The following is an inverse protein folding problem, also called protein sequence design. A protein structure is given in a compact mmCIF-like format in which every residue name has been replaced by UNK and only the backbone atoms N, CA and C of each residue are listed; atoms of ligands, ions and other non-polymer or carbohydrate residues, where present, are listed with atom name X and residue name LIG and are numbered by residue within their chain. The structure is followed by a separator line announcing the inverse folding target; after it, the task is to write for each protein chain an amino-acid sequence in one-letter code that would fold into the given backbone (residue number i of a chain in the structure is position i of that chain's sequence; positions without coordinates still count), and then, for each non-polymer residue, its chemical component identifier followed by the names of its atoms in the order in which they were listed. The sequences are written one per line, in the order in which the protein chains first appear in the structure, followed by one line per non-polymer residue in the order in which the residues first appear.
data_IF_932732162253
#
_entry.id   IF_932732162253
#
_cell.length_a   1.000
_cell.length_b   1.000
_cell.length_c   1.000
_cell.angle_alpha   90.00
_cell.angle_beta   90.00
_cell.angle_gamma   90.00
#
_symmetry.space_group_name_H-M   'P 1'
#
loop_
_entity.id
_entity.type
_entity.pdbx_description
1 polymer ?
#
# COMPACT_ATOMS: atom_id res chain seq x y z
N UNK A 1 5.77 -1.95 0.99
CA UNK A 1 5.65 -1.67 -0.85
C UNK A 1 4.70 -2.70 -1.35
N UNK A 2 3.56 -2.25 -2.06
CA UNK A 2 3.09 -3.71 -2.77
C UNK A 2 3.83 -4.48 -3.71
N UNK A 3 4.00 -5.71 -3.75
CA UNK A 3 4.21 -5.94 -5.30
C UNK A 3 3.50 -7.51 -5.79
N UNK A 4 2.33 -6.84 -6.79
CA UNK A 4 1.39 -8.23 -7.21
C UNK A 4 0.20 -7.18 -8.18
N UNK A 5 -0.79 -7.85 -7.91
CA UNK A 5 -1.87 -7.10 -8.30
C UNK A 5 -2.74 -6.78 -7.40
N UNK A 6 -3.24 -5.09 -7.91
CA UNK A 6 -3.83 -4.84 -6.94
C UNK A 6 -5.16 -4.94 -6.21
N UNK A 7 -5.77 -6.13 -6.60
CA UNK A 7 -7.34 -6.67 -5.51
C UNK A 7 -6.05 -7.55 -4.17
N UNK A 8 -4.67 -7.95 -4.51
CA UNK A 8 -4.29 -8.89 -3.46
C UNK A 8 -3.60 -7.75 -2.57
N UNK A 9 -3.63 -6.40 -2.32
CA UNK A 9 -3.10 -5.21 -1.36
C UNK A 9 -3.53 -5.27 0.13
N UNK A 10 -4.79 -5.58 0.18
CA UNK A 10 -5.14 -5.90 1.61
C UNK A 10 -4.09 -6.23 2.25
N UNK A 11 -3.89 -7.29 2.10
CA UNK A 11 -2.19 -7.60 3.11
C UNK A 11 -1.28 -6.68 3.80
N UNK A 12 -1.18 -6.05 2.33
CA UNK A 12 -0.13 -4.96 2.50
C UNK A 12 -0.38 -3.86 3.54
N UNK A 13 -1.83 -3.38 3.04
CA UNK A 13 -2.53 -2.26 3.92
C UNK A 13 -2.77 -2.40 5.32
N UNK A 14 -2.82 -3.45 5.76
CA UNK A 14 -3.13 -4.60 7.07
C UNK A 14 -1.91 -4.15 7.59
N UNK A 15 -0.71 -4.89 7.28
CA UNK A 15 0.39 -4.36 7.90
C UNK A 15 0.67 -2.84 8.32
N UNK A 16 0.38 -2.04 7.60
CA UNK A 16 0.70 -0.84 7.62
C UNK A 16 -0.42 -0.12 8.85
N UNK A 17 -1.60 -0.92 8.90
CA UNK A 17 -2.05 -0.19 9.97
C UNK A 17 -2.12 -0.56 11.42
N UNK A 18 -1.41 -2.07 11.21
CA UNK A 18 -1.20 -2.91 12.62
C UNK A 18 0.22 -1.81 12.77
N UNK A 19 1.29 -1.83 12.28
CA UNK A 19 2.66 -1.00 12.70
C UNK A 19 2.00 0.45 13.16
N UNK A 20 1.09 0.96 12.41
CA UNK A 20 0.14 2.61 12.69
C UNK A 20 -0.29 1.88 14.19
N UNK A 21 -0.69 0.96 14.76
CA UNK A 21 -1.60 1.00 15.65
C UNK A 21 -0.44 0.45 17.43
N UNK A 22 0.66 -0.66 16.51
CA UNK A 22 1.64 -1.25 17.36
C UNK A 22 2.35 -0.11 18.06
N UNK A 23 2.64 1.63 17.46
CA UNK A 23 3.46 2.47 17.40
C UNK A 23 2.49 3.16 18.13
N UNK A 24 1.82 2.89 18.20
CA UNK A 24 0.88 4.39 19.37
C UNK A 24 0.53 5.34 18.15
N UNK A 25 0.25 5.54 16.84
CA UNK A 25 0.51 6.65 16.27
C UNK A 25 -0.89 6.82 15.78
N UNK A 26 -1.86 7.44 15.45
CA UNK A 26 -3.21 7.85 15.06
C UNK A 26 -2.89 8.14 13.57
N UNK A 27 -4.32 7.77 13.02
CA UNK A 27 -4.21 8.01 11.53
C UNK A 27 -4.62 9.07 11.42
N UNK A 28 -4.21 9.56 9.87
CA UNK A 28 -4.13 11.29 9.76
C UNK A 28 -4.60 11.02 8.17
N UNK A 29 -5.33 11.81 7.93
CA UNK A 29 -5.77 11.99 6.00
C UNK A 29 -6.02 10.53 5.09
N UNK A 30 -5.98 10.66 4.10
CA UNK A 30 -6.31 10.29 2.76
C UNK A 30 -5.13 8.90 3.08
N UNK A 31 -5.45 7.87 2.38
CA UNK A 31 -4.58 7.02 1.84
C UNK A 31 -4.12 7.40 0.34
N UNK A 32 -2.96 6.81 0.42
CA UNK A 32 -2.28 7.00 -0.99
C UNK A 32 -1.72 6.16 -1.73
N UNK A 33 -1.80 5.70 -2.91
CA UNK A 33 -1.02 4.78 -3.95
C UNK A 33 -0.06 5.79 -5.03
N UNK A 34 0.68 5.12 -4.85
CA UNK A 34 1.82 5.62 -6.19
C UNK A 34 1.68 4.44 -6.77
N UNK A 35 1.47 4.04 -8.40
CA UNK A 35 1.31 3.28 -9.13
C UNK A 35 3.00 3.28 -10.05
N UNK A 36 4.01 2.93 -9.57
CA UNK A 36 5.16 2.66 -10.18
C UNK A 36 5.00 2.02 -11.68
N UNK A 37 4.24 1.02 -11.85
CA UNK A 37 4.40 0.29 -12.95
C UNK A 37 2.74 0.65 -13.76
N UNK A 38 3.43 0.24 -15.17
CA UNK A 38 2.16 0.48 -16.34
C UNK A 38 1.41 -0.64 -16.58
N UNK A 39 0.23 -0.76 -16.04
CA UNK A 39 -0.31 -2.53 -15.71
C UNK A 39 -0.65 -2.54 -17.22
N UNK A 40 -0.90 -1.62 -18.74
CA UNK A 40 -0.51 -2.10 -19.53
C UNK A 40 0.88 -3.07 -20.31
N UNK A 41 1.88 -2.60 -19.65
CA UNK A 41 2.92 -3.24 -20.01
C UNK A 41 3.95 -4.04 -19.37
N UNK A 42 3.05 -4.56 -17.73
CA UNK A 42 3.95 -5.30 -16.55
C UNK A 42 3.16 -6.13 -16.83
N UNK A 43 3.32 -7.73 -16.32
CA UNK A 43 2.16 -8.91 -15.89
C UNK A 43 1.63 -8.11 -14.42
N UNK A 44 0.65 -8.67 -14.01
CA UNK A 44 0.05 -8.61 -12.78
C UNK A 44 0.86 -8.72 -11.65
N UNK A 45 1.76 -9.81 -11.67
CA UNK A 45 2.44 -10.66 -10.43
C UNK A 45 3.73 -9.87 -10.45
N UNK A 46 3.91 -8.49 -11.24
CA UNK A 46 5.02 -8.05 -11.04
C UNK A 46 4.96 -6.22 -11.01
N UNK A 47 3.42 -6.00 -10.84
CA UNK A 47 3.07 -4.90 -10.71
C UNK A 47 3.76 -3.97 -9.00
N UNK A 48 4.57 -2.85 -9.34
CA UNK A 48 4.54 -2.32 -8.07
C UNK A 48 4.10 -0.70 -7.83
N UNK A 49 3.39 -0.96 -6.33
CA UNK A 49 2.69 -0.05 -6.17
C UNK A 49 3.33 0.71 -4.67
N UNK A 50 3.70 1.30 -4.41
CA UNK A 50 3.67 2.53 -2.61
C UNK A 50 2.51 1.96 -2.29
N UNK A 51 2.37 1.96 -1.00
CA UNK A 51 0.83 2.11 -0.26
C UNK A 51 1.36 3.16 1.06
N UNK A 52 1.24 4.25 0.93
CA UNK A 52 1.57 4.92 2.06
C UNK A 52 -0.12 5.20 2.92
N UNK A 53 -0.05 5.30 4.08
CA UNK A 53 -1.15 6.12 5.05
C UNK A 53 -0.40 7.38 6.01
N UNK A 54 -1.05 8.34 5.66
CA UNK A 54 -0.61 9.64 7.00
C UNK A 54 -0.58 9.21 8.20
N UNK A 55 0.26 9.48 9.40
CA UNK A 55 0.18 9.44 10.37
C UNK A 55 -0.18 10.62 11.71
N UNK A 56 -0.37 10.83 12.99
CA UNK A 56 0.38 11.71 13.81
C UNK A 56 0.75 11.07 15.13
#
# INVERSE_FOLDING_TARGET
MHIGPYADEGPTVQRILDFIRENGFKLRGKHHEIYLSDPRRTASEKLKTVIRQPVE
#
